data_IF_199345079261
#
_entry.id   IF_199345079261
#
_cell.length_a   1.000
_cell.length_b   1.000
_cell.length_c   1.000
_cell.angle_alpha   90.00
_cell.angle_beta   90.00
_cell.angle_gamma   90.00
#
_symmetry.space_group_name_H-M   'P 1'
#
loop_
_entity.id
_entity.type
_entity.pdbx_description
1 polymer ?
#
# COMPACT_ATOMS: atom_id res chain seq x y z
N UNK A 1 24.39 6.50 -12.38
CA UNK A 1 24.30 5.47 -12.21
C UNK A 1 25.74 4.03 -12.40
N UNK A 2 25.59 3.58 -11.50
CA UNK A 2 26.60 2.73 -11.73
C UNK A 2 26.15 1.18 -11.05
N UNK A 3 27.61 0.19 -11.18
CA UNK A 3 26.87 -0.94 -11.14
C UNK A 3 26.53 -1.04 -9.42
N UNK A 4 25.55 -1.98 -9.02
CA UNK A 4 25.24 -2.03 -7.67
C UNK A 4 25.12 -3.91 -7.73
N UNK A 5 24.34 -4.25 -5.83
CA UNK A 5 24.16 -5.41 -5.62
C UNK A 5 22.77 -5.15 -4.71
N UNK A 6 21.71 -6.35 -4.86
CA UNK A 6 20.66 -6.63 -4.04
C UNK A 6 20.67 -7.30 -3.77
N UNK A 7 20.58 -7.80 -2.43
CA UNK A 7 20.95 -8.89 -1.78
C UNK A 7 21.84 -10.13 -2.10
N UNK A 8 23.11 -9.60 -2.34
CA UNK A 8 23.96 -10.53 -2.80
C UNK A 8 23.59 -10.42 -4.41
N UNK A 9 23.21 -10.29 -5.34
CA UNK A 9 22.71 -10.29 -6.50
C UNK A 9 23.50 -8.96 -7.26
N UNK A 10 24.58 -9.27 -8.41
CA UNK A 10 24.92 -7.82 -8.90
C UNK A 10 24.08 -7.75 -10.10
N UNK A 11 23.66 -6.44 -9.71
CA UNK A 11 22.88 -5.59 -10.44
C UNK A 11 23.94 -4.90 -11.95
N UNK A 12 24.02 -5.03 -12.80
CA UNK A 12 24.84 -4.08 -13.23
C UNK A 12 24.39 -2.69 -13.82
N UNK A 13 25.19 -1.59 -14.43
CA UNK A 13 24.81 -0.16 -14.40
C UNK A 13 23.57 -0.47 -15.86
N UNK A 14 22.73 0.40 -16.04
CA UNK A 14 21.52 0.18 -16.93
C UNK A 14 20.90 -0.62 -16.74
N UNK A 15 20.97 -1.25 -15.77
CA UNK A 15 19.39 -2.72 -15.56
C UNK A 15 18.44 -2.07 -14.96
N UNK A 16 17.25 -2.41 -15.59
CA UNK A 16 16.27 -1.64 -15.20
C UNK A 16 15.49 -2.67 -14.10
N UNK A 17 15.10 -1.95 -12.71
CA UNK A 17 14.67 -2.42 -11.70
C UNK A 17 13.58 -1.92 -11.76
N UNK A 18 12.49 -2.62 -11.63
CA UNK A 18 10.96 -2.97 -11.36
C UNK A 18 10.79 -2.86 -9.47
N UNK A 19 10.33 -2.13 -9.23
CA UNK A 19 9.83 -2.45 -7.63
C UNK A 19 8.17 -2.36 -7.53
N UNK A 20 7.96 -4.01 -7.32
CA UNK A 20 6.21 -3.74 -7.21
C UNK A 20 6.08 -3.96 -5.68
N UNK A 21 4.89 -3.14 -5.46
CA UNK A 21 4.07 -2.33 -4.39
C UNK A 21 2.76 -3.95 -3.83
N UNK A 22 2.64 -4.60 -4.96
CA UNK A 22 1.81 -5.15 -4.78
C UNK A 22 1.85 -6.87 -4.70
N UNK A 23 2.82 -7.12 -4.30
CA UNK A 23 3.72 -8.44 -3.68
C UNK A 23 3.63 -9.08 -2.51
N UNK A 24 5.13 -9.71 -2.02
CA UNK A 24 5.74 -10.06 -0.71
C UNK A 24 5.60 -8.75 -0.29
N UNK A 25 5.15 -8.95 1.33
CA UNK A 25 5.19 -8.00 1.87
C UNK A 25 4.45 -6.91 1.86
N UNK A 26 3.60 -6.90 0.94
CA UNK A 26 2.23 -5.58 1.00
C UNK A 26 1.21 -6.62 0.95
N UNK A 27 0.52 -7.87 0.05
CA UNK A 27 -0.49 -8.51 -0.19
C UNK A 27 -0.45 -9.76 -0.23
N UNK A 28 1.24 -10.11 0.06
CA UNK A 28 1.43 -11.56 0.51
C UNK A 28 2.45 -11.62 0.89
N UNK A 29 2.58 -13.02 1.84
CA UNK A 29 3.49 -12.86 3.00
C UNK A 29 4.93 -12.63 2.47
N UNK A 30 5.98 -12.11 3.51
CA UNK A 30 7.65 -11.35 3.37
C UNK A 30 8.25 -12.28 2.49
N UNK A 31 8.81 -11.74 1.52
CA UNK A 31 9.99 -13.08 1.55
C UNK A 31 11.08 -12.85 2.42
N UNK A 32 11.26 -14.78 3.10
CA UNK A 32 12.49 -14.55 3.65
C UNK A 32 13.93 -14.01 3.01
N UNK A 33 14.33 -13.24 3.84
CA UNK A 33 15.47 -12.60 3.37
C UNK A 33 16.52 -12.44 4.60
N UNK A 34 17.79 -12.51 4.28
CA UNK A 34 18.94 -13.04 4.93
C UNK A 34 19.53 -11.73 5.97
N UNK A 35 19.14 -11.11 6.80
CA UNK A 35 19.67 -9.70 7.60
C UNK A 35 20.76 -9.52 6.98
N UNK A 36 21.93 -10.46 7.11
CA UNK A 36 23.11 -10.02 6.78
C UNK A 36 23.66 -9.24 5.49
N UNK A 37 22.28 -9.65 4.51
CA UNK A 37 22.68 -9.36 3.17
C UNK A 37 22.49 -8.07 3.05
N UNK A 38 21.13 -7.08 4.06
CA UNK A 38 20.69 -6.14 3.41
C UNK A 38 21.62 -5.12 3.92
N UNK A 39 21.52 -3.90 3.70
CA UNK A 39 22.60 -2.43 3.94
C UNK A 39 22.47 -2.25 5.42
N UNK A 40 23.64 -1.34 5.94
CA UNK A 40 23.13 -1.02 6.78
C UNK A 40 22.23 0.12 7.48
N UNK A 41 21.87 0.69 6.44
CA UNK A 41 20.36 1.57 6.37
C UNK A 41 18.92 1.15 6.18
N UNK A 42 18.97 -0.20 5.84
CA UNK A 42 18.12 -0.97 6.00
C UNK A 42 17.74 -1.99 7.52
N UNK A 43 18.89 -2.76 7.43
CA UNK A 43 19.14 -2.77 9.37
C UNK A 43 18.55 -1.68 10.41
N UNK A 44 19.18 -0.51 10.25
CA UNK A 44 18.75 0.59 11.03
C UNK A 44 17.46 1.31 11.04
N UNK A 45 16.80 0.75 9.44
CA UNK A 45 15.07 1.07 9.72
C UNK A 45 14.58 0.13 10.00
N UNK A 46 14.85 -1.23 10.42
CA UNK A 46 13.48 -2.47 11.16
C UNK A 46 13.04 -1.88 12.49
N UNK A 47 11.32 -2.06 12.63
CA UNK A 47 10.69 -1.28 13.81
C UNK A 47 10.53 0.41 13.18
N UNK A 48 10.80 0.52 12.22
CA UNK A 48 9.81 2.23 11.79
C UNK A 48 8.70 2.07 11.51
N UNK A 49 8.29 0.98 10.58
CA UNK A 49 6.98 0.97 10.09
C UNK A 49 6.76 -0.77 11.38
N UNK A 50 5.03 -0.38 10.90
CA UNK A 50 4.61 -1.77 11.46
C UNK A 50 4.55 -2.94 10.66
N UNK A 51 4.53 -3.71 11.30
CA UNK A 51 4.37 -5.47 10.37
C UNK A 51 2.90 -5.49 10.63
N UNK A 52 2.53 -6.48 9.51
CA UNK A 52 0.74 -6.99 9.64
C UNK A 52 0.93 -8.85 9.61
N UNK A 53 -0.05 -9.79 9.96
CA UNK A 53 0.10 -10.92 10.17
C UNK A 53 0.26 -11.08 8.92
N UNK A 54 0.92 -12.29 8.32
CA UNK A 54 1.44 -12.40 7.13
C UNK A 54 0.10 -13.40 6.43
N UNK A 55 -0.52 -14.12 7.86
CA UNK A 55 -1.66 -14.72 7.27
C UNK A 55 -2.98 -14.16 6.70
N UNK A 56 -3.21 -13.14 6.94
CA UNK A 56 -4.09 -11.77 6.59
C UNK A 56 -3.78 -10.83 6.12
N UNK A 57 -2.55 -10.33 6.07
CA UNK A 57 -1.65 -9.33 4.68
C UNK A 57 -2.54 -8.80 3.76
N UNK A 58 -3.54 -10.04 3.09
CA UNK A 58 -3.99 -9.44 1.55
C UNK A 58 -5.60 -9.10 1.85
N UNK A 59 -5.55 -9.01 3.33
CA UNK A 59 -7.31 -8.61 3.35
C UNK A 59 -7.45 -7.66 3.21
N UNK A 60 -8.40 -6.95 3.19
CA UNK A 60 -8.96 -5.63 3.56
C UNK A 60 -9.34 -5.04 5.00
N UNK A 61 -8.62 -4.85 5.82
CA UNK A 61 -9.41 -4.47 7.26
C UNK A 61 -8.63 -3.36 7.76
N UNK A 62 -9.15 -2.11 7.48
CA UNK A 62 -9.34 -0.39 7.66
C UNK A 62 -8.89 -0.79 9.25
N UNK A 63 -9.04 -0.87 10.19
CA UNK A 63 -8.81 -0.71 11.14
C UNK A 63 -7.40 -0.90 12.12
N UNK A 64 -6.83 -1.77 10.89
CA UNK A 64 -4.97 -2.19 11.31
C UNK A 64 -4.44 -0.71 11.67
N UNK A 65 -5.33 0.00 10.78
CA UNK A 65 -4.39 1.36 10.71
C UNK A 65 -4.25 2.11 12.23
N UNK A 66 -5.19 2.15 12.86
CA UNK A 66 -6.09 2.41 14.38
C UNK A 66 -5.20 1.79 15.38
N UNK A 67 -4.05 2.72 16.01
CA UNK A 67 -3.09 1.79 17.14
C UNK A 67 -3.52 2.71 18.67
N UNK A 68 -3.60 1.81 19.77
CA UNK A 68 -4.00 2.55 21.12
C UNK A 68 -2.55 4.17 20.56
N UNK A 69 -3.23 5.04 21.46
CA UNK A 69 -2.72 6.28 21.93
C UNK A 69 -2.75 6.08 23.75
N UNK A 70 -1.77 7.12 24.00
CA UNK A 70 -1.31 7.15 25.00
C UNK A 70 -2.13 7.30 26.51
N UNK A 71 -3.63 8.14 25.62
CA UNK A 71 -4.45 8.58 26.58
C UNK A 71 -5.39 7.37 26.71
N UNK A 72 -5.55 6.54 26.25
CA UNK A 72 -6.23 5.14 26.30
C UNK A 72 -7.32 5.12 25.37
N UNK A 73 -7.17 5.51 24.19
CA UNK A 73 -7.78 5.43 22.50
C UNK A 73 -7.42 4.98 21.58
N UNK A 74 -8.27 4.91 20.00
CA UNK A 74 -7.58 4.26 19.19
C UNK A 74 -7.47 5.80 18.42
N UNK A 75 -5.90 5.56 17.93
CA UNK A 75 -5.10 6.68 16.94
C UNK A 75 -5.00 6.38 15.11
N UNK A 76 -5.26 6.88 14.61
CA UNK A 76 -4.14 6.61 13.45
C UNK A 76 -3.06 7.23 13.06
N UNK A 77 -2.40 5.57 12.55
CA UNK A 77 -0.91 5.86 12.43
C UNK A 77 -0.27 5.43 11.11
N UNK A 78 -0.02 6.37 10.63
CA UNK A 78 0.48 5.90 9.02
C UNK A 78 1.37 5.34 8.60
N UNK A 79 2.10 4.38 9.88
CA UNK A 79 3.31 3.82 9.68
C UNK A 79 2.79 2.28 10.56
N UNK A 80 1.30 2.02 10.76
CA UNK A 80 0.81 0.99 11.15
C UNK A 80 1.14 -0.37 10.49
N UNK A 81 1.57 -0.34 9.48
CA UNK A 81 1.71 -1.18 8.14
C UNK A 81 2.70 -1.08 7.59
N UNK A 82 3.40 -2.17 6.23
CA UNK A 82 3.83 -1.75 5.03
C UNK A 82 2.85 -0.99 4.40
N UNK A 83 3.57 0.28 3.53
CA UNK A 83 2.74 0.67 3.04
C UNK A 83 4.08 1.76 1.98
N UNK A 84 4.09 1.91 0.32
CA UNK A 84 4.52 2.47 -0.39
C UNK A 84 3.66 3.24 -1.21
N UNK A 85 3.16 3.79 -1.11
CA UNK A 85 1.80 4.00 -2.44
C UNK A 85 2.18 5.02 -3.21
N UNK A 86 3.69 6.45 -2.63
CA UNK A 86 4.12 7.40 -3.31
C UNK A 86 5.47 7.30 -3.53
N UNK A 87 5.92 5.59 -3.46
CA UNK A 87 6.96 5.64 -3.78
C UNK A 87 8.11 5.96 -1.87
N UNK A 88 9.41 5.86 -2.68
CA UNK A 88 10.20 6.56 -1.77
C UNK A 88 11.47 7.39 -1.58
N UNK A 89 12.27 7.67 -0.96
CA UNK A 89 13.88 8.24 -0.88
C UNK A 89 13.82 9.68 -1.97
N UNK A 90 14.79 9.83 -2.93
CA UNK A 90 15.07 10.67 -3.64
C UNK A 90 13.98 11.57 -4.81
N UNK A 91 13.38 10.08 -5.38
CA UNK A 91 12.38 9.94 -6.21
C UNK A 91 10.60 9.64 -5.60
N UNK A 92 10.74 9.77 -4.61
CA UNK A 92 9.33 9.87 -4.32
C UNK A 92 7.82 11.10 -4.63
N UNK A 93 7.33 10.60 -5.04
CA UNK A 93 5.79 11.62 -5.94
C UNK A 93 6.05 12.79 -4.95
N UNK A 94 6.13 13.52 -5.91
CA UNK A 94 6.44 14.97 -5.91
C UNK A 94 4.51 15.70 -5.39
N UNK A 95 3.53 15.11 -6.15
CA UNK A 95 2.15 14.74 -5.86
C UNK A 95 1.84 14.44 -4.37
N UNK A 96 2.50 13.90 -3.64
CA UNK A 96 2.03 13.02 -2.79
C UNK A 96 0.92 13.91 -1.74
N UNK A 97 0.99 15.12 -1.26
CA UNK A 97 0.46 16.30 -0.61
C UNK A 97 -1.15 16.27 -1.49
N UNK A 98 -1.40 16.59 -2.45
CA UNK A 98 -2.61 17.01 -3.19
C UNK A 98 -3.07 15.57 -3.52
N UNK A 99 -2.56 14.72 -4.12
CA UNK A 99 -3.20 13.50 -4.22
C UNK A 99 -4.26 13.14 -2.72
N UNK A 100 -3.32 13.13 -1.63
CA UNK A 100 -3.94 12.43 -0.45
C UNK A 100 -4.96 13.27 -0.01
N UNK A 101 -4.99 14.54 -0.01
CA UNK A 101 -5.81 15.48 0.03
C UNK A 101 -7.60 15.49 -1.04
N UNK A 102 -6.99 15.09 -2.54
CA UNK A 102 -8.15 14.86 -3.23
C UNK A 102 -8.44 13.67 -3.49
N UNK A 103 -7.81 12.70 -2.92
CA UNK A 103 -8.39 11.20 -1.99
C UNK A 103 -9.26 11.52 -1.13
N UNK A 104 -9.12 12.04 -0.66
CA UNK A 104 -9.66 12.17 1.25
C UNK A 104 -11.35 13.08 0.83
N UNK A 105 -11.18 14.05 0.38
CA UNK A 105 -12.32 14.88 -0.57
C UNK A 105 -13.34 14.15 -1.05
N UNK A 106 -12.56 13.17 -2.50
CA UNK A 106 -13.55 12.67 -3.20
C UNK A 106 -14.18 11.43 -2.35
N UNK A 107 -13.72 10.38 -1.25
CA UNK A 107 -13.73 9.58 -0.53
C UNK A 107 -15.13 10.00 0.30
N UNK A 108 -14.68 11.54 0.95
CA UNK A 108 -15.93 11.94 1.72
C UNK A 108 -16.90 12.36 1.25
N UNK A 109 -17.23 13.10 0.00
CA UNK A 109 -17.88 12.65 -1.07
C UNK A 109 -19.02 11.89 -1.18
N UNK A 110 -18.19 11.23 -1.76
CA UNK A 110 -19.01 9.82 -1.72
C UNK A 110 -19.86 9.35 -0.52
N UNK A 111 -19.13 9.15 0.26
CA UNK A 111 -19.46 8.64 1.70
C UNK A 111 -20.95 9.57 2.38
N UNK A 112 -20.36 11.14 2.05
CA UNK A 112 -22.07 11.68 2.70
C UNK A 112 -22.96 12.08 1.61
N UNK A 113 -22.55 11.97 0.43
CA UNK A 113 -23.71 11.81 -1.12
C UNK A 113 -24.82 10.61 -1.10
N UNK A 114 -23.87 9.75 -0.98
CA UNK A 114 -24.54 8.26 -1.41
C UNK A 114 -24.55 7.06 -0.32
N UNK A 115 -25.40 6.20 -0.41
CA UNK A 115 -25.45 5.26 0.41
C UNK A 115 -25.02 3.91 -0.65
N UNK A 116 -23.42 3.31 -0.61
CA UNK A 116 -23.15 2.25 -1.76
C UNK A 116 -23.96 1.00 -0.96
N UNK A 117 -24.70 0.73 -2.05
CA UNK A 117 -25.49 -0.71 -2.47
C UNK A 117 -24.82 -1.88 -2.50
N UNK A 118 -25.34 -3.13 -2.25
CA UNK A 118 -24.51 -3.96 -2.81
C UNK A 118 -24.82 -4.70 -4.22
N UNK A 119 -23.89 -4.79 -5.35
CA UNK A 119 -24.04 -5.04 -6.38
C UNK A 119 -24.37 -6.57 -6.85
N UNK A 120 -25.01 -7.04 -7.43
CA UNK A 120 -24.87 -9.03 -7.95
C UNK A 120 -23.62 -9.24 -8.08
N UNK A 121 -23.70 -10.53 -7.30
CA UNK A 121 -22.67 -11.37 -6.89
C UNK A 121 -21.85 -11.61 -8.47
N UNK A 122 -22.33 -11.80 -9.37
CA UNK A 122 -21.86 -11.60 -10.82
C UNK A 122 -21.35 -10.83 -11.50
N UNK A 123 -21.12 -9.84 -11.16
CA UNK A 123 -20.48 -8.26 -11.57
C UNK A 123 -19.91 -7.94 -10.57
N UNK A 124 -19.30 -8.66 -8.97
CA UNK A 124 -18.35 -8.40 -7.91
C UNK A 124 -17.02 -8.65 -8.49
N UNK A 125 -16.02 -8.32 -8.53
CA UNK A 125 -14.65 -8.58 -9.37
C UNK A 125 -13.25 -7.86 -8.60
N UNK A 126 -12.34 -8.02 -8.58
CA UNK A 126 -11.38 -7.99 -7.66
C UNK A 126 -10.16 -8.05 -9.35
N UNK A 127 -10.30 -8.55 -9.90
CA UNK A 127 -10.06 -8.27 -11.28
C UNK A 127 -9.20 -7.21 -11.64
N UNK A 128 -7.73 -6.92 -11.98
CA UNK A 128 -7.11 -5.94 -12.19
C UNK A 128 -6.39 -6.08 -13.68
N UNK A 129 -5.93 -5.26 -14.44
CA UNK A 129 -4.53 -5.41 -15.04
C UNK A 129 -3.58 -4.21 -14.48
N UNK A 130 -2.08 -5.24 -13.96
CA UNK A 130 -0.78 -4.59 -14.23
C UNK A 130 -0.42 -3.92 -15.45
N UNK A 131 0.24 -2.84 -15.12
CA UNK A 131 0.49 -2.42 -16.28
C UNK A 131 1.67 -0.89 -15.70
N UNK A 132 1.36 0.21 -15.83
CA UNK A 132 2.39 1.17 -15.33
C UNK A 132 1.64 1.25 -13.74
N UNK A 133 0.19 1.12 -13.81
CA UNK A 133 -0.73 1.35 -12.98
C UNK A 133 -1.04 -0.15 -12.72
N UNK A 134 -1.47 -0.37 -11.38
CA UNK A 134 -2.53 -1.52 -11.11
C UNK A 134 -3.60 -0.81 -11.33
N UNK A 135 -5.31 -1.15 -11.93
CA UNK A 135 -6.30 -0.95 -12.38
C UNK A 135 -7.58 -1.91 -12.41
N UNK A 136 -8.17 -1.43 -11.83
CA UNK A 136 -9.33 -2.52 -11.95
C UNK A 136 -9.53 -2.64 -13.65
N UNK A 137 -10.28 -4.33 -13.50
CA UNK A 137 -10.60 -3.88 -14.95
C UNK A 137 -12.30 -3.06 -15.03
N UNK A 138 -13.02 -3.82 -14.02
CA UNK A 138 -14.47 -3.17 -13.95
C UNK A 138 -14.93 -2.56 -12.78
N UNK A 139 -15.36 -1.25 -12.53
CA UNK A 139 -15.43 -1.17 -10.81
C UNK A 139 -17.51 -0.24 -11.44
N UNK A 140 -17.80 -1.18 -10.92
CA UNK A 140 -19.50 -0.84 -10.84
C UNK A 140 -19.77 -0.72 -9.56
N UNK A 141 -20.95 0.54 -9.68
CA UNK A 141 -21.53 0.91 -8.19
C UNK A 141 -23.03 1.03 -8.50
N UNK A 142 -23.52 0.92 -7.09
CA UNK A 142 -25.09 0.97 -7.72
C UNK A 142 -25.28 2.06 -5.88
N UNK A 143 -25.96 2.85 -6.39
CA UNK A 143 -25.82 4.22 -5.42
C UNK A 143 -27.13 4.21 -5.39
N UNK A 144 -27.65 4.80 -3.93
CA UNK A 144 -28.68 5.78 -3.10
C UNK A 144 -28.18 7.40 -2.73
N UNK A 145 -29.21 7.96 -2.99
CA UNK A 145 -29.22 9.56 -2.01
C UNK A 145 -28.40 8.90 -0.56
N UNK A 146 -27.89 9.38 -0.24
CA UNK A 146 -27.55 8.93 1.52
C UNK A 146 -28.93 9.95 2.15
N UNK A 147 -29.53 8.95 3.10
CA UNK A 147 -30.34 9.68 3.60
C UNK A 147 -30.15 10.55 5.26
#
# INVERSE_FOLDING_TARGET
MEDTEIFGCRVPKGTDVFMLSNGPGFRTAPLHVDEAKRSKTSQESIGKNGAWNPADIGEFQPERWLVDNEKGGLAFESRAGPALPFGGGPRGCFGRKLASLELKIIILLVVWTFDLLPIPESMASFAAKDMMTHTPQHCYVRLAAAK
#
